data_IF_066883528419
#
_entry.id   IF_066883528419
#
_cell.length_a   1.000
_cell.length_b   1.000
_cell.length_c   1.000
_cell.angle_alpha   90.00
_cell.angle_beta   90.00
_cell.angle_gamma   90.00
#
_symmetry.space_group_name_H-M   'P 1'
#
loop_
_entity.id
_entity.type
_entity.pdbx_description
1 polymer ?
#
# COMPACT_ATOMS: atom_id res chain seq x y z
N UNK A 1 -9.01 -30.76 -48.90
CA UNK A 1 -7.97 -30.68 -49.24
C UNK A 1 -7.34 -29.62 -48.32
N UNK A 2 -6.40 -29.83 -47.08
CA UNK A 2 -5.63 -29.10 -46.18
C UNK A 2 -4.84 -28.98 -46.46
N UNK A 3 -4.07 -28.18 -47.09
CA UNK A 3 -2.71 -27.23 -47.21
C UNK A 3 -2.06 -27.63 -46.03
N UNK A 4 -0.78 -28.30 -46.08
CA UNK A 4 -0.13 -28.14 -44.36
C UNK A 4 0.65 -26.86 -43.89
N UNK A 5 0.69 -26.66 -43.17
CA UNK A 5 1.09 -25.55 -42.73
C UNK A 5 2.50 -25.63 -42.68
N UNK A 6 3.50 -24.83 -44.01
CA UNK A 6 4.64 -25.11 -43.88
C UNK A 6 5.40 -24.50 -42.83
N UNK A 7 5.73 -24.30 -42.04
CA UNK A 7 6.85 -24.01 -40.80
C UNK A 7 7.99 -23.99 -41.82
N UNK A 8 8.27 -22.88 -42.32
CA UNK A 8 9.54 -22.48 -43.01
C UNK A 8 10.50 -22.51 -41.96
N UNK A 9 11.21 -23.88 -41.36
CA UNK A 9 12.53 -23.98 -40.89
C UNK A 9 13.56 -23.29 -41.69
N UNK A 10 13.16 -21.88 -41.99
CA UNK A 10 14.66 -20.94 -43.02
C UNK A 10 15.45 -21.33 -41.21
N UNK A 11 16.96 -21.42 -41.69
CA UNK A 11 17.98 -21.97 -41.19
C UNK A 11 18.38 -20.18 -40.15
N UNK A 12 18.29 -20.78 -38.94
CA UNK A 12 18.06 -19.41 -38.05
C UNK A 12 19.78 -19.10 -38.60
N UNK A 13 19.75 -17.35 -38.96
CA UNK A 13 20.69 -16.42 -39.43
C UNK A 13 21.31 -16.68 -37.86
N UNK A 14 22.50 -17.19 -37.98
CA UNK A 14 23.21 -17.06 -37.07
C UNK A 14 23.46 -15.42 -36.05
N UNK A 15 22.49 -15.23 -35.04
CA UNK A 15 22.05 -14.08 -34.90
C UNK A 15 23.95 -13.35 -34.47
N UNK A 16 23.69 -12.39 -34.49
CA UNK A 16 25.23 -11.75 -34.40
C UNK A 16 25.56 -11.49 -33.18
N UNK A 17 26.77 -11.87 -32.35
CA UNK A 17 26.60 -11.13 -30.83
C UNK A 17 26.02 -9.38 -30.48
N UNK A 18 25.81 -8.74 -31.26
CA UNK A 18 25.28 -7.38 -31.81
C UNK A 18 23.73 -7.56 -31.59
N UNK A 19 23.62 -8.31 -32.33
CA UNK A 19 21.82 -8.69 -32.44
C UNK A 19 20.91 -9.91 -31.22
N UNK A 20 21.89 -10.24 -30.20
CA UNK A 20 21.35 -11.19 -28.76
C UNK A 20 21.78 -9.77 -27.97
N UNK A 21 22.97 -8.94 -27.95
CA UNK A 21 22.67 -8.07 -27.32
C UNK A 21 21.44 -6.73 -27.47
N UNK A 22 21.33 -6.76 -28.32
CA UNK A 22 20.00 -5.69 -28.42
C UNK A 22 18.78 -6.67 -28.55
N UNK A 23 18.26 -7.65 -28.98
CA UNK A 23 17.22 -8.58 -27.77
C UNK A 23 17.67 -8.45 -26.63
N UNK A 24 18.46 -8.58 -25.66
CA UNK A 24 18.72 -8.69 -24.45
C UNK A 24 18.13 -7.16 -23.83
N UNK A 25 18.97 -6.30 -24.33
CA UNK A 25 18.55 -5.22 -24.15
C UNK A 25 16.58 -4.64 -24.08
N UNK A 26 15.96 -4.80 -25.32
CA UNK A 26 15.00 -5.11 -25.37
C UNK A 26 13.72 -5.64 -24.77
N UNK A 27 14.35 -7.12 -24.30
CA UNK A 27 13.33 -8.07 -23.37
C UNK A 27 13.89 -7.22 -21.92
N UNK A 28 14.87 -6.68 -21.58
CA UNK A 28 15.14 -6.26 -20.23
C UNK A 28 14.47 -5.07 -20.09
N UNK A 29 14.81 -4.18 -21.05
CA UNK A 29 13.90 -2.59 -20.95
C UNK A 29 12.00 -2.87 -20.76
N UNK A 30 11.18 -3.89 -21.95
CA UNK A 30 10.49 -4.00 -21.96
C UNK A 30 9.80 -4.74 -20.69
N UNK A 31 10.37 -5.66 -19.60
CA UNK A 31 10.34 -6.40 -18.26
C UNK A 31 10.52 -5.15 -17.52
N UNK A 32 11.23 -4.37 -17.87
CA UNK A 32 11.44 -2.86 -16.49
C UNK A 32 10.02 -1.94 -16.44
N UNK A 33 9.85 -2.13 -17.81
CA UNK A 33 8.54 -0.99 -18.24
C UNK A 33 7.35 -1.92 -17.36
N UNK A 34 7.14 -3.52 -17.68
CA UNK A 34 6.14 -4.23 -17.51
C UNK A 34 5.93 -3.98 -15.69
N UNK A 35 6.89 -4.20 -15.54
CA UNK A 35 6.91 -4.21 -13.86
C UNK A 35 6.63 -2.71 -13.31
N UNK A 36 7.05 -1.66 -13.71
CA UNK A 36 6.98 -0.63 -13.67
C UNK A 36 5.31 -0.66 -13.50
N UNK A 37 4.81 -0.89 -14.57
CA UNK A 37 3.27 -0.69 -15.14
C UNK A 37 2.43 -1.62 -13.98
N UNK A 38 3.01 -2.52 -13.39
CA UNK A 38 2.67 -3.35 -12.58
C UNK A 38 2.58 -2.82 -11.17
N UNK A 39 3.80 -2.55 -11.23
CA UNK A 39 3.63 -1.18 -9.53
C UNK A 39 2.90 -0.41 -9.21
N UNK A 40 2.92 0.56 -10.42
CA UNK A 40 1.46 1.87 -10.62
C UNK A 40 0.66 1.19 -10.66
N UNK A 41 0.37 -0.01 -10.70
CA UNK A 41 -1.32 -0.33 -11.05
C UNK A 41 -1.60 -1.11 -9.65
N UNK A 42 -0.81 -1.80 -9.43
CA UNK A 42 -0.91 -1.99 -7.86
C UNK A 42 -0.69 -1.06 -6.67
N UNK A 43 -0.05 0.47 -7.36
CA UNK A 43 -0.29 1.55 -6.61
C UNK A 43 -1.65 1.80 -6.95
N UNK A 44 -1.89 2.05 -7.69
CA UNK A 44 -3.62 2.82 -8.00
C UNK A 44 -4.70 1.84 -8.11
N UNK A 45 -4.86 0.58 -8.07
CA UNK A 45 -5.51 -0.69 -7.56
C UNK A 45 -5.29 -1.15 -6.15
N UNK A 46 -4.11 -0.51 -5.84
CA UNK A 46 -4.52 -0.66 -4.16
C UNK A 46 -5.56 -0.08 -3.88
N UNK A 47 -6.65 -0.90 -3.58
CA UNK A 47 -7.86 -0.64 -2.34
C UNK A 47 -7.64 0.69 -1.46
N UNK A 48 -7.33 2.10 -1.87
CA UNK A 48 -7.25 2.73 -0.54
C UNK A 48 -8.79 3.02 -0.05
N UNK A 49 -8.83 1.72 0.76
CA UNK A 49 -10.02 1.35 1.64
C UNK A 49 -10.30 3.02 1.94
N UNK A 50 -11.71 3.06 1.65
CA UNK A 50 -12.34 4.15 2.01
C UNK A 50 -12.61 4.79 3.58
N UNK A 51 -12.46 3.63 4.25
CA UNK A 51 -12.56 3.72 5.23
C UNK A 51 -10.70 4.18 6.11
N UNK A 52 -9.46 4.23 5.09
CA UNK A 52 -8.32 5.01 5.26
C UNK A 52 -8.26 6.28 4.69
N UNK A 53 -9.15 6.34 3.42
CA UNK A 53 -9.06 7.89 3.22
C UNK A 53 -9.93 8.87 3.98
N UNK A 54 -10.86 7.96 4.83
CA UNK A 54 -11.71 9.22 5.68
C UNK A 54 -10.53 8.87 7.14
N UNK A 55 -10.28 8.12 7.43
CA UNK A 55 -8.93 8.26 8.87
C UNK A 55 -8.33 9.55 8.47
N UNK A 56 -7.53 9.18 7.10
CA UNK A 56 -6.63 10.41 6.70
C UNK A 56 -6.94 11.76 6.82
N UNK A 57 -8.61 11.90 6.14
CA UNK A 57 -9.14 13.35 6.26
C UNK A 57 -9.77 13.43 7.67
N UNK A 58 -10.01 12.75 8.53
CA UNK A 58 -10.40 13.16 10.34
C UNK A 58 -8.90 13.27 10.51
N UNK A 59 -8.33 12.39 10.62
CA UNK A 59 -6.66 12.83 11.29
C UNK A 59 -6.35 14.17 10.85
N UNK A 60 -6.04 14.79 9.15
CA UNK A 60 -5.70 15.55 9.16
C UNK A 60 -6.64 16.90 9.84
N UNK A 61 -7.82 16.82 9.88
CA UNK A 61 -9.32 17.84 9.91
C UNK A 61 -8.55 18.23 11.58
N UNK A 62 -8.74 16.83 12.50
CA UNK A 62 -8.23 17.02 13.76
C UNK A 62 -6.36 17.19 14.20
N UNK A 63 -5.81 17.64 13.53
CA UNK A 63 -4.47 18.05 13.44
C UNK A 63 -3.60 16.92 13.62
N UNK A 64 -4.04 15.51 13.80
CA UNK A 64 -3.64 14.68 14.17
C UNK A 64 -2.12 14.20 13.51
N UNK A 65 -0.88 14.52 14.24
CA UNK A 65 0.26 14.51 13.55
C UNK A 65 0.24 12.96 12.86
N UNK A 66 1.69 12.37 12.53
CA UNK A 66 1.83 11.13 11.24
C UNK A 66 1.78 10.12 12.97
N UNK A 67 2.54 10.35 14.17
CA UNK A 67 2.58 9.71 15.49
C UNK A 67 1.60 9.40 16.10
N UNK A 68 0.29 10.20 16.22
CA UNK A 68 -1.16 10.08 16.61
C UNK A 68 -1.72 9.05 15.38
N UNK A 69 -1.47 9.61 14.40
CA UNK A 69 -2.21 8.18 13.59
C UNK A 69 -1.75 6.96 13.54
N UNK A 70 -0.32 6.67 13.51
CA UNK A 70 0.41 5.70 13.80
C UNK A 70 -0.36 4.97 15.30
N UNK A 71 -0.04 5.46 15.58
CA UNK A 71 -0.71 5.36 17.53
C UNK A 71 -2.34 4.81 17.46
N UNK A 72 -3.20 5.18 16.37
CA UNK A 72 -4.83 5.05 16.41
C UNK A 72 -4.67 3.97 15.44
N UNK A 73 -3.82 3.71 14.70
CA UNK A 73 -3.68 2.56 13.51
C UNK A 73 -3.53 0.78 14.73
N UNK A 74 -2.34 1.35 15.60
CA UNK A 74 -1.84 0.14 16.66
C UNK A 74 -3.04 0.10 17.55
N UNK A 75 -4.12 0.88 17.86
CA UNK A 75 -4.97 0.92 19.06
C UNK A 75 -5.55 0.00 18.06
N UNK A 76 -6.14 0.41 16.76
CA UNK A 76 -7.21 -0.11 15.76
C UNK A 76 -6.94 -1.28 15.59
N UNK A 77 -5.60 -2.28 15.50
CA UNK A 77 -5.11 -3.18 15.13
C UNK A 77 -4.81 -4.23 16.56
N UNK A 78 -5.41 -3.68 17.98
CA UNK A 78 -4.95 -4.34 19.04
C UNK A 78 -6.91 -4.89 19.30
N UNK A 79 -7.64 -4.13 18.75
CA UNK A 79 -9.39 -3.83 19.15
C UNK A 79 -9.85 -4.52 18.11
N UNK A 80 -9.32 -4.76 16.75
CA UNK A 80 -10.22 -5.18 15.58
C UNK A 80 -11.36 -4.32 15.42
N UNK A 81 -10.98 -2.98 15.13
CA UNK A 81 -11.97 -1.81 15.12
C UNK A 81 -11.52 -1.29 13.96
N UNK A 82 -12.03 -0.28 13.30
CA UNK A 82 -11.68 0.33 12.28
C UNK A 82 -11.13 1.82 13.30
N UNK A 83 -9.88 2.24 12.27
CA UNK A 83 -9.27 3.61 12.69
C UNK A 83 -10.29 4.66 12.80
N UNK A 84 -10.88 5.19 11.62
CA UNK A 84 -11.70 5.87 12.27
C UNK A 84 -12.61 6.02 13.44
N UNK A 85 -13.11 4.88 13.53
CA UNK A 85 -13.91 4.56 14.72
C UNK A 85 -13.90 5.12 16.45
N UNK A 86 -12.18 4.85 16.52
CA UNK A 86 -11.31 5.33 17.70
C UNK A 86 -11.58 7.14 17.51
N UNK A 87 -11.46 7.41 15.98
CA UNK A 87 -11.42 8.84 16.06
C UNK A 87 -12.85 9.58 16.81
N UNK A 88 -14.08 8.97 16.34
CA UNK A 88 -15.41 9.25 16.56
C UNK A 88 -15.95 8.84 17.57
N UNK A 89 -15.74 7.96 18.01
CA UNK A 89 -16.23 7.41 19.00
C UNK A 89 -15.46 7.32 20.86
N UNK A 90 -15.23 8.45 21.42
CA UNK A 90 -14.60 8.59 22.71
C UNK A 90 -14.53 7.15 23.81
N UNK A 91 -15.59 6.78 23.77
CA UNK A 91 -15.76 5.05 24.33
C UNK A 91 -14.68 4.27 24.22
N UNK A 92 -15.09 3.67 22.35
CA UNK A 92 -14.02 3.48 21.99
C UNK A 92 -12.85 3.66 21.95
N UNK A 93 -12.21 4.63 21.78
CA UNK A 93 -10.71 5.01 22.60
C UNK A 93 -10.02 4.74 23.32
N UNK A 94 -11.40 4.73 24.62
CA UNK A 94 -11.17 4.47 26.14
C UNK A 94 -10.83 2.94 26.41
N UNK A 95 -11.71 2.33 25.73
CA UNK A 95 -11.89 0.91 25.28
C UNK A 95 -10.76 0.11 25.05
N UNK A 96 -9.90 1.12 23.54
CA UNK A 96 -8.84 0.46 23.04
C UNK A 96 -7.44 0.32 23.97
N UNK A 97 -7.84 1.81 24.54
CA UNK A 97 -6.42 1.86 25.60
C UNK A 97 -6.41 0.91 26.81
N UNK A 98 -7.61 0.59 27.52
CA UNK A 98 -7.72 -0.32 28.43
C UNK A 98 -7.14 -1.89 27.95
N UNK A 99 -7.75 -2.11 27.08
CA UNK A 99 -7.16 -3.17 26.06
C UNK A 99 -5.70 -3.24 25.77
N UNK A 100 -4.83 -2.65 25.90
CA UNK A 100 -3.49 -2.28 25.26
C UNK A 100 -2.67 -1.78 26.44
N UNK A 101 -2.10 -2.65 27.27
CA UNK A 101 -1.00 -2.17 28.16
C UNK A 101 0.19 -1.33 27.72
N UNK A 102 0.61 -0.59 28.34
CA UNK A 102 1.25 0.09 27.77
C UNK A 102 1.78 1.41 26.39
N UNK A 103 0.64 1.70 26.40
CA UNK A 103 0.26 2.44 25.65
C UNK A 103 0.34 4.25 25.97
N UNK A 104 -0.01 3.85 27.00
CA UNK A 104 -0.26 5.24 28.03
C UNK A 104 1.06 5.87 28.43
N UNK A 105 2.24 4.98 28.53
CA UNK A 105 3.24 5.37 28.14
C UNK A 105 4.16 6.16 27.41
N UNK A 106 3.29 6.11 25.46
CA UNK A 106 4.09 6.84 24.71
C UNK A 106 3.50 8.46 24.65
N UNK A 107 4.48 9.51 24.56
CA UNK A 107 4.58 10.46 24.48
C UNK A 107 3.37 11.38 23.04
N UNK A 108 3.25 10.10 22.37
CA UNK A 108 2.17 10.76 21.36
C UNK A 108 0.67 10.62 21.53
N UNK A 109 0.63 9.49 22.91
CA UNK A 109 -0.67 9.30 23.36
C UNK A 109 -1.21 10.27 24.35
N UNK A 110 -0.57 11.02 25.23
CA UNK A 110 -0.92 12.49 25.46
C UNK A 110 -1.45 13.58 24.79
N UNK A 111 -0.23 13.85 23.56
CA UNK A 111 -1.16 14.82 22.94
C UNK A 111 -2.39 14.18 21.65
N UNK A 112 -2.21 12.89 21.89
CA UNK A 112 -3.78 12.72 20.82
C UNK A 112 -4.58 12.55 21.96
N UNK A 113 -5.03 12.16 23.37
CA UNK A 113 -5.98 12.62 23.88
C UNK A 113 -6.32 14.07 24.60
N UNK A 114 -5.17 14.84 24.51
CA UNK A 114 -5.18 16.42 24.63
C UNK A 114 -6.05 16.99 23.41
N UNK A 115 -6.16 16.63 22.53
CA UNK A 115 -6.60 16.80 20.93
C UNK A 115 -7.71 16.26 20.81
N UNK A 116 -7.90 15.13 21.60
CA UNK A 116 -9.61 14.58 21.11
C UNK A 116 -10.75 15.35 22.23
N UNK A 117 -9.84 15.78 23.39
CA UNK A 117 -11.08 15.85 24.45
C UNK A 117 -10.76 17.36 24.59
N UNK A 118 -10.51 18.32 23.66
CA UNK A 118 -10.46 19.38 23.79
C UNK A 118 -11.32 19.91 22.18
#
# INVERSE_FOLDING_TARGET
MTEPIRLVTSEAPGLSNLDRGLLFFGAATALVVLVACVLLLRRHLRPSDPGERAFRSMARRLGIGRGGAALVRRLASHVEVAPPALLVSRHALLQAVRSSPGIEQDPAYRRLYERLLH
#
